data_IF_474928775008
#
_entry.id   IF_474928775008
#
_cell.length_a   1.000
_cell.length_b   1.000
_cell.length_c   1.000
_cell.angle_alpha   90.00
_cell.angle_beta   90.00
_cell.angle_gamma   90.00
#
_symmetry.space_group_name_H-M   'P 1'
#
loop_
_entity.id
_entity.type
_entity.pdbx_description
1 polymer ?
#
# COMPACT_ATOMS: atom_id res chain seq x y z
N UNK A 1 -37.79 17.18 10.36
CA UNK A 1 -39.28 15.97 10.06
C UNK A 1 -39.64 16.35 9.07
N UNK A 2 -39.88 17.30 8.81
CA UNK A 2 -41.33 17.68 7.11
C UNK A 2 -40.80 16.70 6.01
N UNK A 3 -39.37 16.58 5.77
CA UNK A 3 -39.11 15.70 4.09
C UNK A 3 -39.11 14.39 3.90
N UNK A 4 -38.63 13.50 5.46
CA UNK A 4 -38.00 12.81 5.44
C UNK A 4 -39.38 11.43 5.53
N UNK A 5 -40.59 11.89 6.01
CA UNK A 5 -41.87 11.13 5.63
C UNK A 5 -41.84 10.43 4.03
N UNK A 6 -41.81 11.49 3.52
CA UNK A 6 -41.65 11.40 2.04
C UNK A 6 -40.90 9.90 1.17
N UNK A 7 -39.97 9.87 2.48
CA UNK A 7 -38.91 8.64 1.92
C UNK A 7 -39.00 7.74 2.72
N UNK A 8 -40.28 7.24 3.32
CA UNK A 8 -40.27 5.85 4.04
C UNK A 8 -39.89 4.48 3.59
N UNK A 9 -39.46 4.46 2.04
CA UNK A 9 -38.75 3.25 1.22
C UNK A 9 -37.25 3.10 1.19
N UNK A 10 -36.52 4.67 2.01
CA UNK A 10 -35.25 4.40 1.76
C UNK A 10 -34.68 3.67 2.42
N UNK A 11 -33.78 3.20 2.01
CA UNK A 11 -32.86 1.82 2.33
C UNK A 11 -31.47 2.17 2.38
N UNK A 12 -31.03 3.00 1.93
CA UNK A 12 -29.52 3.79 1.78
C UNK A 12 -29.61 5.02 1.68
N UNK A 13 -28.49 5.67 2.72
CA UNK A 13 -28.61 7.16 2.69
C UNK A 13 -27.34 7.19 2.67
N UNK A 14 -26.44 8.28 1.65
CA UNK A 14 -25.37 9.23 1.66
C UNK A 14 -25.06 10.07 2.09
N UNK A 15 -24.13 10.67 3.01
CA UNK A 15 -24.28 12.19 2.72
C UNK A 15 -22.49 12.44 3.04
N UNK A 16 -21.68 13.32 1.70
CA UNK A 16 -20.14 13.68 1.50
C UNK A 16 -19.97 14.94 1.59
N UNK A 17 -18.55 15.46 2.29
CA UNK A 17 -18.50 16.76 2.34
C UNK A 17 -19.30 17.45 3.06
N UNK A 18 -20.40 17.00 4.06
CA UNK A 18 -20.81 17.46 5.07
C UNK A 18 -20.29 18.19 6.04
N UNK A 19 -20.87 19.57 6.74
CA UNK A 19 -20.40 19.91 7.68
C UNK A 19 -22.20 19.94 8.98
N UNK A 20 -21.69 18.46 9.31
CA UNK A 20 -22.20 18.00 10.51
C UNK A 20 -21.59 16.74 10.78
N UNK A 21 -22.28 16.22 12.09
CA UNK A 21 -21.80 14.97 12.90
C UNK A 21 -22.59 13.62 12.55
N UNK A 22 -22.11 12.94 13.09
CA UNK A 22 -23.32 11.24 12.94
C UNK A 22 -24.71 11.54 13.50
N UNK A 23 -24.66 12.27 14.57
CA UNK A 23 -25.67 12.42 15.37
C UNK A 23 -26.84 13.29 14.79
N UNK A 24 -26.14 14.44 13.60
CA UNK A 24 -27.03 15.60 13.21
C UNK A 24 -28.09 14.74 12.11
N UNK A 25 -27.44 13.32 12.43
CA UNK A 25 -28.88 12.54 11.06
C UNK A 25 -29.31 11.25 11.91
N UNK A 26 -29.28 11.40 13.11
CA UNK A 26 -30.44 10.61 13.95
C UNK A 26 -31.98 10.61 13.40
N UNK A 27 -32.18 11.78 13.22
CA UNK A 27 -34.11 11.90 12.33
C UNK A 27 -33.55 10.80 10.56
N UNK A 28 -32.45 10.68 10.34
CA UNK A 28 -32.50 9.71 8.74
C UNK A 28 -32.12 8.42 9.19
N UNK A 29 -32.00 8.22 10.53
CA UNK A 29 -31.35 6.85 10.87
C UNK A 29 -32.85 6.15 11.81
N UNK A 30 -33.97 6.88 11.98
CA UNK A 30 -34.88 6.49 12.53
C UNK A 30 -35.84 6.20 11.20
N UNK A 31 -35.76 6.24 9.86
CA UNK A 31 -36.34 6.03 9.17
C UNK A 31 -36.23 4.09 8.70
N UNK A 32 -37.56 3.48 8.49
CA UNK A 32 -37.94 2.13 9.11
C UNK A 32 -36.78 0.97 7.64
N UNK A 33 -37.13 1.62 6.59
CA UNK A 33 -36.39 0.79 5.84
C UNK A 33 -34.56 0.72 5.80
N UNK A 34 -33.61 1.78 5.98
CA UNK A 34 -32.77 2.15 6.57
C UNK A 34 -31.90 0.84 6.98
N UNK A 35 -31.17 0.36 5.69
CA UNK A 35 -30.58 -0.32 6.19
C UNK A 35 -28.58 -0.20 6.11
N UNK A 36 -28.44 0.71 5.44
CA UNK A 36 -26.88 2.16 4.96
C UNK A 36 -27.45 3.23 5.10
N UNK A 37 -25.82 3.27 6.11
CA UNK A 37 -25.47 4.65 6.29
C UNK A 37 -23.89 4.88 5.90
N UNK A 38 -23.93 6.08 4.81
CA UNK A 38 -22.53 6.44 4.74
C UNK A 38 -22.17 7.79 4.89
N UNK A 39 -21.35 8.46 5.64
CA UNK A 39 -21.31 9.62 6.05
C UNK A 39 -19.80 10.10 5.84
N UNK A 40 -19.47 11.06 5.32
CA UNK A 40 -18.11 11.44 4.87
C UNK A 40 -18.43 12.99 5.73
N UNK A 41 -17.68 13.59 6.66
CA UNK A 41 -17.64 15.06 6.69
C UNK A 41 -17.02 15.95 6.24
N UNK A 42 -16.90 16.90 6.04
CA UNK A 42 -15.87 17.63 5.26
C UNK A 42 -14.28 17.67 6.60
N UNK A 43 -13.42 17.38 5.77
CA UNK A 43 -12.13 17.12 6.45
C UNK A 43 -11.84 18.33 6.86
N UNK A 44 -11.76 19.82 6.32
CA UNK A 44 -11.52 21.05 6.87
C UNK A 44 -12.42 21.83 7.52
N UNK A 45 -13.51 21.61 8.16
CA UNK A 45 -14.12 22.07 9.30
C UNK A 45 -14.33 20.74 10.84
N UNK A 46 -13.53 21.69 11.40
CA UNK A 46 -14.08 20.79 12.52
C UNK A 46 -15.36 21.11 13.86
N UNK A 47 -16.42 20.42 13.64
CA UNK A 47 -17.49 21.01 14.34
C UNK A 47 -17.50 20.13 15.95
N UNK A 48 -17.39 20.44 16.94
CA UNK A 48 -17.58 19.78 18.12
C UNK A 48 -19.29 19.53 18.03
N UNK A 49 -19.46 18.34 18.43
CA UNK A 49 -20.83 18.01 18.77
C UNK A 49 -21.16 18.31 20.36
N UNK A 50 -21.90 19.65 19.84
CA UNK A 50 -22.50 20.46 20.72
C UNK A 50 -23.84 19.52 20.89
N UNK A 51 -23.82 19.26 22.86
CA UNK A 51 -24.84 19.08 23.48
C UNK A 51 -25.30 17.36 23.48
N UNK A 52 -24.36 16.51 23.41
CA UNK A 52 -24.56 14.70 23.40
C UNK A 52 -24.91 14.42 24.83
N UNK A 53 -26.13 13.94 24.85
CA UNK A 53 -26.50 13.74 25.75
C UNK A 53 -26.64 12.03 25.36
N UNK A 54 -25.79 11.35 26.16
CA UNK A 54 -25.58 9.50 25.38
C UNK A 54 -26.74 9.27 26.11
N UNK A 55 -27.46 9.61 27.06
CA UNK A 55 -28.62 8.84 27.97
C UNK A 55 -29.82 8.78 26.80
N UNK A 56 -30.13 9.91 26.05
CA UNK A 56 -31.17 9.87 25.55
C UNK A 56 -30.94 8.87 23.82
N UNK A 57 -29.52 8.66 23.63
CA UNK A 57 -29.43 7.87 22.32
C UNK A 57 -30.20 6.19 22.17
N UNK A 58 -31.30 6.03 21.26
CA UNK A 58 -31.55 4.90 21.10
C UNK A 58 -30.95 4.14 20.45
N UNK A 59 -30.92 2.41 20.72
CA UNK A 59 -30.66 1.80 19.61
C UNK A 59 -31.16 1.97 18.15
N UNK A 60 -30.55 1.71 17.08
CA UNK A 60 -30.77 1.79 16.00
C UNK A 60 -30.44 0.28 15.17
N UNK A 61 -31.33 -0.69 15.12
CA UNK A 61 -31.44 -2.23 14.65
C UNK A 61 -31.58 -2.36 12.94
N UNK A 62 -31.85 -1.39 12.39
CA UNK A 62 -32.68 -1.67 11.47
C UNK A 62 -31.16 -1.38 9.99
N UNK A 63 -30.01 -0.28 10.73
CA UNK A 63 -28.85 -0.21 9.83
C UNK A 63 -27.82 -1.41 10.32
N UNK A 64 -27.68 -2.09 9.02
CA UNK A 64 -26.71 -3.36 9.22
C UNK A 64 -25.01 -2.79 8.25
N UNK A 65 -25.62 -1.46 7.75
CA UNK A 65 -23.82 -1.01 7.20
C UNK A 65 -23.76 0.15 7.71
N UNK A 66 -22.36 0.43 8.31
CA UNK A 66 -21.94 2.17 8.31
C UNK A 66 -20.91 2.13 8.02
N UNK A 67 -20.53 3.27 7.65
CA UNK A 67 -19.48 3.54 6.82
C UNK A 67 -19.58 5.40 7.19
N UNK A 68 -18.27 5.84 8.05
CA UNK A 68 -17.66 7.03 8.09
C UNK A 68 -16.38 7.64 8.21
N UNK A 69 -16.34 8.66 7.78
CA UNK A 69 -15.26 9.38 7.70
C UNK A 69 -15.29 10.56 8.18
N UNK A 70 -14.85 10.78 9.84
CA UNK A 70 -15.39 12.04 10.52
C UNK A 70 -14.25 12.45 11.65
N UNK A 71 -14.35 13.53 11.93
CA UNK A 71 -13.31 14.33 12.97
C UNK A 71 -13.49 13.24 14.38
N UNK A 72 -12.35 13.01 15.07
CA UNK A 72 -12.55 12.67 16.38
C UNK A 72 -13.23 13.48 17.81
N UNK A 73 -13.85 13.22 18.07
CA UNK A 73 -15.14 13.58 19.49
C UNK A 73 -15.00 12.81 20.43
N UNK A 74 -15.22 13.35 21.86
CA UNK A 74 -14.98 12.50 23.27
C UNK A 74 -16.39 11.89 23.20
N UNK A 75 -16.67 11.84 22.58
CA UNK A 75 -18.39 11.05 22.53
C UNK A 75 -18.28 9.81 21.12
N UNK A 76 -18.16 10.16 20.33
CA UNK A 76 -18.05 9.63 19.07
C UNK A 76 -18.31 7.98 19.32
N UNK A 77 -17.21 7.17 19.59
CA UNK A 77 -17.83 5.74 19.73
C UNK A 77 -18.63 5.40 20.76
N UNK A 78 -18.90 5.94 21.98
CA UNK A 78 -20.06 5.65 23.01
C UNK A 78 -21.49 6.11 22.04
N UNK A 79 -20.90 7.02 21.64
CA UNK A 79 -22.50 6.34 20.34
C UNK A 79 -22.51 5.76 19.26
N UNK A 80 -21.37 5.54 18.97
CA UNK A 80 -21.76 4.43 17.64
C UNK A 80 -22.24 3.37 18.11
N UNK A 81 -21.19 2.78 19.16
CA UNK A 81 -21.54 1.37 20.27
C UNK A 81 -22.63 0.99 20.55
N UNK A 82 -23.44 2.13 20.82
CA UNK A 82 -24.82 2.48 21.64
C UNK A 82 -26.03 2.21 20.90
N UNK A 83 -25.65 3.26 18.94
CA UNK A 83 -26.36 3.25 18.01
C UNK A 83 -26.90 2.22 17.30
N UNK A 84 -25.24 1.62 17.02
CA UNK A 84 -25.18 0.29 15.94
C UNK A 84 -24.83 -1.09 16.60
N UNK A 85 -25.85 -1.79 17.45
CA UNK A 85 -25.91 -2.88 18.03
C UNK A 85 -25.88 -4.01 17.01
N UNK A 86 -26.38 -3.65 15.93
CA UNK A 86 -26.30 -5.19 15.40
C UNK A 86 -25.83 -4.94 13.40
N UNK A 87 -24.84 -4.08 13.51
CA UNK A 87 -23.80 -4.10 12.48
C UNK A 87 -23.54 -5.30 11.83
N UNK A 88 -23.44 -5.53 10.52
CA UNK A 88 -22.75 -6.72 9.69
C UNK A 88 -21.72 -6.03 9.58
N UNK A 89 -21.50 -4.63 9.04
CA UNK A 89 -20.34 -3.84 8.18
C UNK A 89 -20.14 -2.73 8.80
N UNK A 90 -18.31 -2.27 9.51
CA UNK A 90 -18.54 -1.07 10.05
C UNK A 90 -17.45 -0.46 9.15
N UNK A 91 -17.15 0.61 8.92
CA UNK A 91 -16.42 1.21 8.11
C UNK A 91 -15.81 2.53 8.60
N UNK A 92 -14.97 2.82 9.85
CA UNK A 92 -15.22 3.90 10.51
C UNK A 92 -13.38 4.71 10.29
N UNK A 93 -13.43 5.76 9.62
CA UNK A 93 -12.11 6.55 9.70
C UNK A 93 -12.29 8.37 10.07
N UNK A 94 -10.97 7.87 11.36
CA UNK A 94 -11.18 9.00 11.86
C UNK A 94 -9.74 10.12 11.22
N UNK A 95 -10.11 11.25 10.74
CA UNK A 95 -9.33 12.13 10.38
C UNK A 95 -7.88 13.02 11.51
N UNK A 96 -7.12 12.98 10.76
CA UNK A 96 -5.52 13.38 11.32
C UNK A 96 -6.04 14.79 12.59
N UNK A 97 -6.01 14.28 13.91
CA UNK A 97 -5.96 15.49 14.84
C UNK A 97 -5.02 16.33 14.45
N UNK A 98 -6.45 17.84 14.39
CA UNK A 98 -5.53 19.31 14.08
C UNK A 98 -5.47 19.64 14.62
N UNK A 99 -5.18 19.33 16.29
CA UNK A 99 -4.32 19.54 17.67
C UNK A 99 -4.03 19.21 18.43
N UNK A 100 -3.04 19.16 19.15
CA UNK A 100 -2.60 18.67 19.82
C UNK A 100 -3.21 18.29 21.33
N UNK A 101 -4.50 19.15 21.59
CA UNK A 101 -5.30 18.66 22.34
C UNK A 101 -6.83 17.73 21.77
N UNK A 102 -6.97 17.73 20.63
CA UNK A 102 -7.67 16.80 19.95
C UNK A 102 -6.90 15.02 19.94
N UNK A 103 -5.37 15.20 19.86
CA UNK A 103 -5.01 14.28 19.90
C UNK A 103 -4.66 13.81 21.69
N UNK A 104 -4.66 14.53 22.32
CA UNK A 104 -4.34 13.94 23.53
C UNK A 104 -5.79 13.26 23.89
N UNK A 105 -6.86 14.12 23.81
CA UNK A 105 -8.34 13.58 23.87
C UNK A 105 -8.53 12.06 23.07
N UNK A 106 -7.87 12.03 22.06
CA UNK A 106 -8.20 10.43 21.22
C UNK A 106 -7.50 9.26 22.11
N UNK A 107 -5.78 9.84 22.20
CA UNK A 107 -4.88 8.85 22.70
C UNK A 107 -5.60 8.14 24.22
N UNK A 108 -5.83 9.58 25.08
CA UNK A 108 -6.51 9.06 26.51
C UNK A 108 -7.71 8.15 26.73
N UNK A 109 -8.70 8.57 25.27
CA UNK A 109 -9.80 7.57 25.14
C UNK A 109 -9.10 6.10 24.32
N UNK A 110 -8.77 6.31 24.22
CA UNK A 110 -8.19 4.65 23.76
C UNK A 110 -7.44 3.91 24.42
N UNK A 111 -6.54 4.78 25.44
CA UNK A 111 -5.63 4.18 26.78
C UNK A 111 -7.03 3.48 27.38
N UNK A 112 -8.00 4.19 27.80
CA UNK A 112 -8.77 3.72 28.87
C UNK A 112 -10.24 2.87 28.46
N UNK A 113 -10.57 2.94 26.70
CA UNK A 113 -11.43 2.19 26.21
C UNK A 113 -11.22 0.82 25.02
N UNK A 114 -9.66 0.94 24.77
CA UNK A 114 -9.42 -0.05 24.12
C UNK A 114 -10.33 -1.57 23.99
N UNK A 115 -10.17 -2.03 25.16
CA UNK A 115 -10.76 -3.07 25.25
C UNK A 115 -12.62 -3.28 24.87
N UNK A 116 -13.30 -2.43 25.21
CA UNK A 116 -14.18 -2.33 25.14
C UNK A 116 -15.00 -1.88 23.72
N UNK A 117 -13.35 -0.94 22.58
CA UNK A 117 -14.06 -0.76 21.54
C UNK A 117 -13.58 -2.05 20.66
N UNK A 118 -12.68 -2.85 20.88
CA UNK A 118 -12.30 -4.36 20.62
C UNK A 118 -13.22 -5.32 20.90
N UNK A 119 -13.86 -5.29 22.08
CA UNK A 119 -15.03 -6.08 22.18
C UNK A 119 -16.03 -5.98 21.08
N UNK A 120 -16.61 -4.62 21.14
CA UNK A 120 -17.00 -3.95 19.91
C UNK A 120 -16.93 -4.94 18.76
N UNK A 121 -15.66 -4.14 17.98
CA UNK A 121 -15.57 -4.54 17.01
C UNK A 121 -15.70 -6.39 16.10
N UNK A 122 -15.98 -7.28 17.46
CA UNK A 122 -15.11 -8.43 17.49
C UNK A 122 -16.75 -8.82 17.31
N UNK A 123 -17.77 -8.19 17.86
CA UNK A 123 -19.06 -8.50 17.65
C UNK A 123 -19.48 -8.71 16.21
N UNK A 124 -18.79 -7.54 15.22
CA UNK A 124 -19.19 -7.58 13.91
C UNK A 124 -18.12 -8.05 13.02
N UNK A 125 -18.88 -9.23 11.63
CA UNK A 125 -18.27 -9.90 11.44
C UNK A 125 -17.11 -9.34 10.33
N UNK A 126 -17.77 -8.07 9.66
CA UNK A 126 -16.50 -7.31 8.79
C UNK A 126 -16.29 -6.00 9.52
N UNK A 127 -15.61 -5.17 9.76
CA UNK A 127 -14.89 -3.78 10.13
C UNK A 127 -13.79 -3.57 9.62
N UNK A 128 -13.53 -2.59 9.60
CA UNK A 128 -12.71 -1.49 9.46
C UNK A 128 -12.67 -0.33 10.37
N UNK A 129 -11.32 -0.40 10.92
CA UNK A 129 -11.06 1.29 11.68
C UNK A 129 -9.65 2.17 11.23
N UNK A 130 -10.00 3.48 10.73
CA UNK A 130 -8.99 3.87 10.55
C UNK A 130 -9.00 5.01 11.91
N UNK A 131 -7.66 5.27 12.30
CA UNK A 131 -7.37 5.99 13.76
C UNK A 131 -6.06 6.17 13.63
N UNK A 132 -5.90 7.33 14.52
CA UNK A 132 -4.69 8.41 14.71
C UNK A 132 -3.77 7.77 15.93
N UNK A 133 -2.58 6.86 16.51
CA UNK A 133 -2.65 6.38 17.40
C UNK A 133 -1.18 5.87 18.01
N UNK A 134 -1.03 5.71 19.07
CA UNK A 134 0.46 5.24 19.29
C UNK A 134 0.81 3.78 19.29
N UNK A 135 1.55 3.33 18.72
CA UNK A 135 2.53 2.27 18.22
C UNK A 135 2.05 0.92 19.20
N UNK A 136 2.43 1.24 20.69
CA UNK A 136 2.32 0.63 21.69
C UNK A 136 0.56 -0.08 21.65
N UNK A 137 -0.52 0.52 21.43
CA UNK A 137 -1.69 0.04 21.56
C UNK A 137 -1.96 -1.09 19.68
N UNK A 138 -1.24 -1.01 18.81
CA UNK A 138 -1.35 -2.02 17.75
C UNK A 138 -1.02 -3.50 18.60
N UNK A 139 -0.26 -3.65 19.91
CA UNK A 139 -0.05 -5.16 19.76
C UNK A 139 -0.62 -5.54 20.57
N UNK A 140 -2.10 -4.80 21.35
CA UNK A 140 -3.17 -5.55 21.94
C UNK A 140 -4.22 -5.70 20.70
N UNK A 141 -4.27 -4.81 20.16
CA UNK A 141 -5.32 -4.60 18.90
C UNK A 141 -5.25 -5.79 17.86
N UNK A 142 -3.85 -6.11 17.55
CA UNK A 142 -3.70 -7.18 16.71
C UNK A 142 -4.17 -8.74 17.14
N UNK A 143 -3.99 -8.53 18.57
CA UNK A 143 -4.67 -10.17 19.15
C UNK A 143 -5.89 -10.19 19.29
N UNK A 144 -6.52 -9.07 19.32
CA UNK A 144 -7.67 -9.16 19.20
C UNK A 144 -8.59 -9.51 17.91
N UNK A 145 -8.10 -8.95 16.80
CA UNK A 145 -8.90 -8.97 15.13
C UNK A 145 -8.52 -10.52 14.51
N UNK A 146 -9.27 -11.41 15.12
CA UNK A 146 -9.96 -12.94 13.87
C UNK A 146 -10.29 -12.18 12.62
N UNK A 147 -10.31 -10.90 12.25
CA UNK A 147 -11.18 -10.53 11.18
C UNK A 147 -10.63 -9.11 10.91
N UNK A 148 -9.97 -9.11 9.81
CA UNK A 148 -8.61 -7.91 9.54
C UNK A 148 -8.42 -7.46 8.77
N UNK A 149 -8.90 -6.21 9.02
CA UNK A 149 -8.47 -4.48 8.14
C UNK A 149 -8.39 -3.89 8.99
N UNK A 150 -7.30 -3.27 10.02
CA UNK A 150 -6.95 -2.49 10.87
C UNK A 150 -6.10 -1.63 9.83
N UNK A 151 -6.41 -0.22 9.89
CA UNK A 151 -5.16 0.97 9.82
C UNK A 151 -5.18 1.92 10.57
N UNK A 152 -4.31 1.91 10.98
CA UNK A 152 -3.25 2.87 11.99
C UNK A 152 -2.10 3.86 11.62
N UNK A 153 -2.75 4.99 11.89
CA UNK A 153 -1.41 5.82 11.32
C UNK A 153 -1.38 6.61 12.72
N UNK A 154 0.77 6.09 12.18
CA UNK A 154 1.35 6.30 13.74
C UNK A 154 1.63 7.81 14.04
N UNK A 155 2.18 8.74 14.93
CA UNK A 155 2.89 10.39 14.74
C UNK A 155 4.12 10.27 14.84
N UNK A 156 4.08 11.14 13.86
CA UNK A 156 5.76 11.70 14.27
C UNK A 156 5.69 12.67 15.14
N UNK A 157 6.86 13.18 15.09
CA UNK A 157 6.80 14.75 16.62
C UNK A 157 5.31 15.46 16.30
N UNK A 158 4.25 16.38 16.33
CA UNK A 158 3.65 17.05 15.97
C UNK A 158 5.09 18.38 15.67
N UNK A 159 5.77 18.59 14.18
CA UNK A 159 5.86 20.20 14.39
C UNK A 159 4.32 20.55 14.08
N UNK A 160 4.64 21.41 14.31
CA UNK A 160 3.06 22.90 13.83
C UNK A 160 3.35 23.49 13.26
N UNK A 161 4.21 23.11 12.19
CA UNK A 161 4.89 23.59 10.79
C UNK A 161 5.03 22.63 9.74
N UNK A 162 4.21 22.75 8.78
CA UNK A 162 4.07 22.18 7.83
C UNK A 162 3.10 20.65 7.41
N UNK A 163 2.58 20.52 6.20
CA UNK A 163 2.06 19.76 5.85
C UNK A 163 3.07 18.00 5.84
N UNK A 164 3.48 17.55 7.08
CA UNK A 164 3.83 16.31 7.63
C UNK A 164 2.91 15.49 7.37
N UNK A 165 2.88 14.92 6.33
CA UNK A 165 2.28 13.34 6.12
C UNK A 165 2.71 12.13 7.46
N UNK A 166 2.28 12.03 8.06
CA UNK A 166 2.34 11.11 9.45
C UNK A 166 2.71 9.70 8.96
N UNK A 167 3.77 9.27 9.26
CA UNK A 167 3.88 7.63 8.98
C UNK A 167 2.57 6.94 9.07
N UNK A 168 2.19 5.95 8.34
CA UNK A 168 1.34 5.46 8.21
C UNK A 168 1.08 3.80 7.82
N UNK A 169 0.19 3.16 9.15
CA UNK A 169 0.43 1.39 9.17
C UNK A 169 -0.92 1.12 9.17
N UNK A 170 -0.97 0.03 7.77
CA UNK A 170 -2.41 -0.69 7.62
C UNK A 170 -1.67 -2.36 7.77
N UNK A 171 -2.92 -3.06 8.68
CA UNK A 171 -2.59 -3.83 9.57
C UNK A 171 -3.49 -5.05 8.84
N UNK A 172 -3.91 -5.66 7.61
CA UNK A 172 -5.05 -6.50 7.71
C UNK A 172 -4.37 -7.96 7.62
N UNK A 173 -5.61 -9.23 7.33
CA UNK A 173 -5.38 -10.65 7.54
C UNK A 173 -4.52 -11.16 7.13
N UNK A 174 -3.66 -11.01 6.01
CA UNK A 174 -2.68 -11.82 5.50
C UNK A 174 -1.29 -10.33 5.38
N UNK A 175 -1.70 -9.19 5.08
CA UNK A 175 -0.51 -7.91 4.55
C UNK A 175 -0.44 -6.48 5.62
N UNK A 176 0.96 -6.61 5.82
CA UNK A 176 0.80 -5.44 6.57
C UNK A 176 1.31 -4.34 5.61
N UNK A 177 0.85 -3.32 5.20
CA UNK A 177 1.46 -1.85 4.58
C UNK A 177 1.65 -1.06 5.32
N UNK A 178 3.16 -1.06 5.54
CA UNK A 178 3.81 0.14 6.19
C UNK A 178 4.09 1.19 5.15
N UNK A 179 4.21 2.23 5.53
CA UNK A 179 4.27 3.67 4.81
C UNK A 179 5.36 4.58 5.44
N UNK A 180 6.36 4.73 4.89
CA UNK A 180 7.15 5.96 6.27
C UNK A 180 7.49 7.14 5.04
N UNK A 181 7.32 8.19 6.00
CA UNK A 181 7.16 9.40 5.60
C UNK A 181 8.75 10.39 6.02
N UNK A 182 8.90 11.50 6.08
CA UNK A 182 10.21 12.37 6.22
C UNK A 182 10.57 12.21 7.35
N UNK A 183 9.65 11.61 8.53
CA UNK A 183 10.27 10.65 10.05
C UNK A 183 9.41 9.91 10.39
N UNK A 184 10.46 8.90 10.25
CA UNK A 184 9.06 7.58 10.99
C UNK A 184 10.59 6.80 11.72
N UNK A 185 10.16 6.96 13.17
CA UNK A 185 11.66 5.69 14.13
C UNK A 185 11.33 4.42 13.80
N UNK A 186 12.79 4.04 12.56
CA UNK A 186 12.71 2.80 12.70
C UNK A 186 12.19 1.54 13.63
N UNK A 187 12.63 1.78 14.87
CA UNK A 187 12.85 0.77 15.64
C UNK A 187 11.56 0.27 16.39
N UNK A 188 10.48 1.74 16.23
CA UNK A 188 8.96 1.71 16.89
C UNK A 188 8.20 0.62 15.57
N UNK A 189 8.88 0.69 14.18
CA UNK A 189 8.24 -0.17 13.14
C UNK A 189 8.27 -1.23 12.87
N UNK A 190 9.82 -1.44 13.45
CA UNK A 190 10.19 -2.93 13.26
C UNK A 190 9.72 -4.13 14.53
N UNK A 191 9.07 -3.12 15.71
CA UNK A 191 8.78 -3.72 17.03
C UNK A 191 6.80 -4.25 16.39
N UNK A 192 6.67 -2.97 16.04
CA UNK A 192 5.20 -3.52 15.58
C UNK A 192 5.09 -4.85 14.16
N UNK A 193 6.00 -4.82 13.32
CA UNK A 193 6.10 -5.62 12.52
C UNK A 193 6.66 -6.86 13.00
N UNK A 194 7.74 -7.39 13.71
CA UNK A 194 8.42 -8.34 14.72
C UNK A 194 6.92 -8.88 16.00
N UNK A 195 5.69 -8.09 16.52
CA UNK A 195 4.73 -8.56 16.81
C UNK A 195 3.57 -9.20 16.15
N UNK A 196 3.52 -8.59 14.57
CA UNK A 196 2.78 -9.26 13.62
C UNK A 196 3.55 -10.40 12.52
N UNK A 197 4.68 -10.56 13.05
CA UNK A 197 5.55 -11.40 12.31
C UNK A 197 5.18 -13.15 11.42
N UNK A 198 3.95 -13.45 12.71
CA UNK A 198 3.84 -14.78 12.97
C UNK A 198 2.77 -15.39 11.62
N UNK A 199 1.69 -14.26 11.49
CA UNK A 199 0.65 -14.40 10.86
C UNK A 199 0.92 -13.66 9.08
N UNK A 200 1.55 -12.84 8.79
CA UNK A 200 1.82 -11.87 7.68
C UNK A 200 2.90 -12.67 6.90
N UNK A 201 1.44 -12.89 5.29
CA UNK A 201 2.30 -13.33 4.68
C UNK A 201 2.37 -12.33 3.57
N UNK A 202 2.12 -11.19 3.21
CA UNK A 202 2.07 -10.32 2.29
C UNK A 202 2.94 -9.19 3.17
N UNK A 203 3.73 -8.11 2.61
CA UNK A 203 4.37 -6.80 3.54
C UNK A 203 4.55 -6.00 1.90
N UNK A 204 3.98 -4.63 2.17
CA UNK A 204 3.99 -3.49 1.60
C UNK A 204 4.83 -2.57 2.21
N UNK A 205 5.67 -2.03 1.57
CA UNK A 205 6.29 -1.24 2.28
C UNK A 205 5.97 0.04 0.96
N UNK A 206 5.74 1.17 1.34
CA UNK A 206 5.34 2.32 0.93
C UNK A 206 6.85 3.79 1.45
N UNK A 207 7.87 4.14 0.79
CA UNK A 207 8.25 5.24 1.26
C UNK A 207 8.51 6.45 0.40
N UNK A 208 8.61 7.60 1.00
CA UNK A 208 8.76 8.82 -0.04
C UNK A 208 9.69 9.61 1.28
N UNK A 209 10.13 8.71 2.07
CA UNK A 209 11.54 10.19 2.43
C UNK A 209 13.06 10.06 1.54
N UNK A 210 13.54 10.79 1.38
CA UNK A 210 14.54 11.21 0.05
C UNK A 210 15.76 10.79 1.06
N UNK A 211 15.76 11.23 2.17
CA UNK A 211 17.10 11.35 3.38
C UNK A 211 17.71 10.39 3.76
N UNK A 212 17.37 8.84 3.65
CA UNK A 212 17.56 8.23 4.77
C UNK A 212 17.35 6.73 4.07
N UNK A 213 18.49 6.47 2.76
CA UNK A 213 18.24 5.03 2.13
C UNK A 213 18.67 4.44 3.07
N UNK A 214 20.19 4.28 3.33
CA UNK A 214 20.50 3.45 4.31
C UNK A 214 19.63 2.38 5.78
N UNK A 215 18.78 3.50 6.32
CA UNK A 215 18.14 3.13 7.09
C UNK A 215 17.16 2.29 7.17
N UNK A 216 16.40 2.99 5.80
CA UNK A 216 15.28 2.17 5.11
C UNK A 216 15.76 0.44 4.49
N UNK A 217 17.02 0.06 4.12
CA UNK A 217 17.18 -1.26 3.51
C UNK A 217 17.61 -2.04 4.38
N UNK A 218 18.14 -1.68 5.79
CA UNK A 218 18.36 -2.25 7.28
C UNK A 218 16.99 -2.47 7.39
N UNK A 219 15.96 -1.35 7.52
CA UNK A 219 14.57 -1.68 8.07
C UNK A 219 14.11 -3.17 7.51
N UNK A 220 14.40 -3.24 5.71
CA UNK A 220 13.69 -4.45 4.64
C UNK A 220 14.22 -5.05 5.82
N UNK A 221 15.44 -5.56 5.95
CA UNK A 221 16.28 -6.42 6.14
C UNK A 221 15.61 -7.40 7.38
N UNK A 222 15.94 -6.40 8.39
CA UNK A 222 15.65 -6.74 9.48
C UNK A 222 14.06 -7.56 9.58
N UNK A 223 13.14 -6.43 9.19
CA UNK A 223 11.51 -7.03 8.82
C UNK A 223 11.40 -8.25 8.08
N UNK A 224 12.08 -8.78 7.17
CA UNK A 224 12.25 -10.47 6.67
C UNK A 224 13.04 -11.15 7.13
N UNK A 225 14.20 -10.77 8.27
CA UNK A 225 14.83 -11.79 9.15
C UNK A 225 13.87 -12.57 10.21
N UNK A 226 12.83 -11.15 10.71
CA UNK A 226 11.97 -11.60 11.75
C UNK A 226 11.06 -11.80 11.07
N UNK A 227 10.56 -12.12 9.79
CA UNK A 227 8.88 -12.58 9.40
C UNK A 227 9.23 -13.77 8.57
N UNK A 228 9.54 -15.03 8.69
CA UNK A 228 9.52 -16.00 7.78
C UNK A 228 8.78 -16.89 6.99
N UNK A 229 7.29 -15.80 7.09
CA UNK A 229 6.45 -16.74 6.42
C UNK A 229 5.96 -15.93 5.31
N UNK A 230 6.86 -14.47 5.00
CA UNK A 230 6.17 -13.60 3.94
C UNK A 230 6.88 -14.66 2.53
N UNK A 231 5.63 -13.97 1.99
CA UNK A 231 5.35 -14.86 0.34
C UNK A 231 5.44 -13.97 -0.50
N UNK A 232 5.46 -12.81 -0.07
CA UNK A 232 4.95 -11.28 -0.65
C UNK A 232 5.73 -10.28 -0.30
N UNK A 233 6.35 -8.91 -1.08
CA UNK A 233 6.98 -8.64 -0.76
C UNK A 233 6.42 -7.26 -1.43
N UNK A 234 6.41 -6.11 -1.53
CA UNK A 234 6.16 -5.01 -2.36
C UNK A 234 6.59 -3.48 -1.56
N UNK A 235 8.10 -3.32 -3.04
CA UNK A 235 8.74 -2.38 -2.02
C UNK A 235 8.84 -1.07 -3.22
N UNK A 236 8.12 0.28 -2.69
CA UNK A 236 7.78 1.18 -3.87
C UNK A 236 8.86 2.80 -2.75
N UNK A 237 9.42 3.26 -3.34
CA UNK A 237 10.20 4.35 -3.16
C UNK A 237 9.79 5.15 -4.40
N UNK A 238 10.04 6.83 -3.58
CA UNK A 238 10.37 7.78 -4.34
C UNK A 238 11.83 7.68 -4.80
N UNK A 239 12.77 7.39 -4.14
CA UNK A 239 13.91 7.71 -4.42
C UNK A 239 14.57 6.94 -4.84
N UNK A 240 16.24 6.35 -4.90
CA UNK A 240 16.57 5.42 -5.98
C UNK A 240 16.88 4.40 -4.79
N UNK A 241 17.01 3.09 -5.49
CA UNK A 241 17.15 2.11 -4.51
C UNK A 241 18.19 1.34 -4.87
N UNK A 242 19.45 2.01 -3.95
CA UNK A 242 20.98 1.42 -3.85
C UNK A 242 21.24 0.45 -2.54
N UNK A 243 22.39 -0.21 -3.03
CA UNK A 243 22.93 -0.70 -1.89
C UNK A 243 23.84 0.06 -0.92
N UNK A 244 23.85 -0.36 0.36
CA UNK A 244 24.57 0.33 1.37
C UNK A 244 26.35 -0.06 1.29
N UNK A 245 27.02 0.78 1.33
CA UNK A 245 28.11 0.31 0.89
C UNK A 245 28.96 -0.55 2.21
N UNK A 246 29.25 -1.48 1.72
CA UNK A 246 29.99 -2.43 2.69
C UNK A 246 29.08 -3.71 3.36
N UNK A 247 28.04 -3.80 2.72
CA UNK A 247 26.78 -4.71 3.72
C UNK A 247 27.33 -6.18 1.91
N UNK A 248 28.18 -7.15 2.48
CA UNK A 248 27.78 -8.41 1.61
C UNK A 248 27.29 -9.33 2.43
N UNK A 249 26.69 -10.08 1.94
CA UNK A 249 26.21 -11.30 1.85
C UNK A 249 26.15 -12.06 2.76
N UNK A 250 25.72 -11.92 3.76
CA UNK A 250 25.91 -12.42 5.32
C UNK A 250 24.20 -12.66 5.71
N UNK A 251 23.51 -12.33 5.60
CA UNK A 251 22.04 -12.93 5.34
C UNK A 251 21.71 -14.56 5.23
N UNK A 252 20.79 -15.25 5.70
CA UNK A 252 20.20 -16.28 5.33
C UNK A 252 19.01 -15.42 4.74
N UNK A 253 19.16 -16.05 3.46
CA UNK A 253 17.70 -15.50 2.47
C UNK A 253 16.46 -16.17 2.97
N UNK A 254 15.32 -15.75 2.79
CA UNK A 254 13.66 -15.73 2.77
C UNK A 254 13.31 -17.02 2.04
N UNK A 255 13.22 -18.28 2.20
CA UNK A 255 13.08 -19.70 1.59
C UNK A 255 11.36 -18.98 1.09
N UNK A 256 10.89 -18.23 1.95
CA UNK A 256 9.69 -18.23 1.89
C UNK A 256 8.80 -17.46 0.89
N UNK A 257 9.99 -16.60 0.21
CA UNK A 257 9.42 -15.23 -0.15
C UNK A 257 9.35 -15.96 -2.17
N UNK A 258 8.62 -15.66 -2.71
CA UNK A 258 7.88 -15.85 -3.94
C UNK A 258 7.58 -14.82 -4.89
N UNK A 259 7.19 -13.69 -4.23
CA UNK A 259 6.70 -12.80 -5.16
C UNK A 259 7.33 -11.31 -4.85
N UNK A 260 8.25 -10.94 -5.54
CA UNK A 260 8.46 -9.50 -5.47
C UNK A 260 7.77 -8.21 -6.21
N UNK A 261 7.55 -7.11 -5.95
CA UNK A 261 7.40 -6.05 -6.52
C UNK A 261 7.64 -4.61 -6.12
N UNK A 262 9.22 -4.29 -7.22
CA UNK A 262 10.28 -3.29 -6.38
C UNK A 262 9.35 -2.19 -7.59
N UNK A 263 9.21 -0.73 -6.89
CA UNK A 263 9.01 0.61 -7.80
C UNK A 263 9.79 1.40 -6.91
N UNK A 264 10.85 2.01 -7.80
CA UNK A 264 11.46 3.24 -7.45
C UNK A 264 11.55 4.44 -8.75
N UNK A 265 12.78 5.64 -8.01
CA UNK A 265 12.54 6.30 -9.63
C UNK A 265 13.85 5.99 -9.68
N UNK A 266 14.42 5.23 -9.29
CA UNK A 266 16.05 4.27 -10.05
C UNK A 266 16.25 3.37 -9.08
N UNK A 267 16.15 1.61 -9.65
CA UNK A 267 16.76 0.77 -8.99
C UNK A 267 18.20 0.24 -9.38
N UNK A 268 19.38 0.48 -8.81
CA UNK A 268 20.66 -0.13 -8.73
C UNK A 268 20.87 -1.76 -9.70
N UNK A 269 21.54 -1.55 -10.91
CA UNK A 269 21.63 -3.40 -11.12
C UNK A 269 22.03 -4.16 -10.10
N UNK A 270 22.93 -3.50 -9.14
CA UNK A 270 23.27 -4.76 -7.92
C UNK A 270 21.99 -5.20 -6.76
N UNK A 271 21.35 -4.50 -7.07
CA UNK A 271 20.14 -4.77 -6.08
C UNK A 271 19.10 -6.36 -7.01
N UNK A 272 19.41 -6.43 -8.05
CA UNK A 272 19.11 -7.38 -8.99
C UNK A 272 19.60 -8.97 -8.05
N UNK A 273 20.98 -9.03 -8.38
CA UNK A 273 21.55 -9.98 -7.82
C UNK A 273 21.67 -10.30 -6.22
N UNK A 274 21.40 -9.20 -5.66
CA UNK A 274 21.35 -9.39 -4.52
C UNK A 274 20.25 -9.72 -3.31
N UNK A 275 18.73 -9.61 -4.76
CA UNK A 275 17.45 -10.13 -4.20
C UNK A 275 17.62 -11.46 -4.91
N UNK A 276 18.37 -12.24 -6.44
CA UNK A 276 18.35 -13.05 -6.34
C UNK A 276 19.18 -14.05 -5.40
N UNK A 277 20.15 -13.77 -4.56
CA UNK A 277 20.87 -14.55 -3.29
C UNK A 277 20.05 -15.08 -2.01
N UNK A 278 19.33 -13.45 -1.90
CA UNK A 278 18.40 -13.71 -0.66
C UNK A 278 17.28 -14.35 -1.17
N UNK A 279 17.13 -14.52 -2.52
CA UNK A 279 15.31 -15.03 -2.39
C UNK A 279 15.52 -16.46 -3.47
N UNK A 280 16.42 -17.14 -3.03
CA UNK A 280 16.34 -18.15 -3.84
C UNK A 280 15.07 -19.25 -4.54
N UNK A 281 14.29 -18.82 -3.52
CA UNK A 281 12.45 -19.75 -3.66
C UNK A 281 11.85 -18.59 -4.83
N UNK A 282 12.26 -17.05 -5.22
CA UNK A 282 11.87 -16.28 -5.95
C UNK A 282 11.17 -16.74 -7.54
N UNK A 283 9.91 -16.51 -7.31
CA UNK A 283 9.18 -17.14 -8.86
C UNK A 283 8.68 -15.89 -9.91
N UNK A 284 7.95 -14.81 -8.84
CA UNK A 284 7.69 -13.77 -9.64
C UNK A 284 8.49 -12.40 -9.48
N UNK A 285 8.55 -11.93 -10.41
CA UNK A 285 9.22 -10.45 -10.21
C UNK A 285 8.36 -9.56 -10.48
N UNK A 286 8.13 -8.23 -10.48
CA UNK A 286 7.53 -7.08 -10.89
C UNK A 286 8.62 -5.63 -10.76
N UNK A 287 8.86 -5.31 -12.04
CA UNK A 287 9.49 -3.89 -11.57
C UNK A 287 8.96 -3.16 -12.24
N UNK A 288 8.49 -2.02 -11.66
CA UNK A 288 8.50 -0.23 -11.88
C UNK A 288 9.36 0.26 -12.37
N UNK A 289 9.52 0.82 -13.75
CA UNK A 289 10.84 1.86 -14.05
C UNK A 289 11.89 1.13 -13.96
N UNK A 290 12.41 -0.10 -14.55
CA UNK A 290 13.44 -0.52 -14.80
C UNK A 290 14.61 -0.07 -15.13
N UNK A 291 14.32 1.45 -15.13
CA UNK A 291 15.78 2.37 -16.06
C UNK A 291 15.82 4.05 -15.31
N UNK A 292 17.07 4.25 -15.59
CA UNK A 292 17.38 5.60 -15.44
C UNK A 292 17.28 6.50 -16.59
N UNK A 293 16.95 7.33 -17.63
CA UNK A 293 16.44 8.05 -18.40
C UNK A 293 17.79 8.59 -19.29
N UNK A 294 19.23 8.62 -18.25
CA UNK A 294 20.53 9.11 -18.59
C UNK A 294 20.96 7.89 -18.81
N UNK A 295 20.59 6.45 -18.78
CA UNK A 295 21.86 5.31 -19.07
C UNK A 295 21.59 4.86 -20.35
N UNK A 296 22.58 4.52 -20.94
CA UNK A 296 22.19 3.41 -22.32
C UNK A 296 21.91 2.32 -21.98
N UNK A 297 22.62 1.18 -20.94
CA UNK A 297 22.61 0.16 -20.42
C UNK A 297 22.06 -0.08 -18.99
N UNK A 298 21.44 -1.13 -19.08
CA UNK A 298 20.69 -1.69 -17.55
C UNK A 298 20.67 -2.91 -17.66
N UNK A 299 21.68 -3.37 -16.13
CA UNK A 299 21.71 -5.19 -16.31
C UNK A 299 20.60 -5.42 -14.87
N UNK A 300 20.19 -6.29 -15.26
CA UNK A 300 19.08 -6.95 -14.31
C UNK A 300 19.76 -8.56 -13.90
N UNK A 301 21.09 -8.72 -13.27
CA UNK A 301 21.20 -9.91 -13.09
C UNK A 301 21.04 -10.77 -12.13
N UNK A 302 20.45 -11.90 -12.53
CA UNK A 302 19.20 -13.18 -10.91
C UNK A 302 20.23 -14.72 -11.41
N UNK A 303 21.08 -14.49 -11.05
CA UNK A 303 21.88 -16.07 -11.47
C UNK A 303 21.16 -17.38 -10.80
N UNK A 304 20.71 -16.56 -9.71
CA UNK A 304 20.40 -18.35 -8.59
C UNK A 304 18.20 -17.81 -8.66
N UNK A 305 17.58 -17.05 -9.49
CA UNK A 305 16.23 -16.89 -9.41
C UNK A 305 15.78 -17.66 -10.70
N UNK A 306 14.23 -18.85 -10.13
CA UNK A 306 13.88 -19.32 -10.85
C UNK A 306 12.31 -18.90 -11.20
N UNK A 307 12.60 -18.12 -12.34
CA UNK A 307 11.18 -17.02 -12.31
C UNK A 307 10.00 -17.60 -13.35
N UNK A 308 8.84 -17.87 -12.65
CA UNK A 308 8.08 -18.42 -13.57
C UNK A 308 7.69 -17.35 -14.31
N UNK A 309 7.27 -15.92 -13.69
CA UNK A 309 6.95 -15.01 -13.78
C UNK A 309 8.05 -13.49 -14.02
N UNK A 310 7.93 -12.86 -15.31
CA UNK A 310 8.51 -11.28 -14.84
C UNK A 310 7.97 -10.44 -15.80
N UNK A 311 7.70 -9.51 -15.21
CA UNK A 311 6.62 -8.36 -15.25
C UNK A 311 7.61 -6.90 -15.39
N UNK A 312 7.62 -6.22 -16.76
CA UNK A 312 8.56 -4.79 -16.26
C UNK A 312 7.86 -3.63 -16.90
N UNK A 313 6.79 -2.89 -16.11
CA UNK A 313 6.63 -1.17 -16.70
C UNK A 313 7.14 -0.35 -16.69
N UNK A 314 7.37 0.24 -17.98
CA UNK A 314 8.46 1.23 -18.69
C UNK A 314 7.50 2.55 -18.14
N UNK A 315 6.32 2.36 -17.52
CA UNK A 315 5.73 3.96 -17.72
C UNK A 315 5.42 4.90 -18.96
N UNK A 316 5.21 6.06 -18.34
CA UNK A 316 5.13 7.33 -19.69
C UNK A 316 6.30 7.83 -20.55
N UNK A 317 6.68 7.64 -19.48
CA UNK A 317 8.12 9.02 -19.47
C UNK A 317 9.23 8.26 -20.57
N UNK A 318 9.15 6.66 -20.47
CA UNK A 318 9.84 5.90 -21.33
C UNK A 318 9.97 6.51 -23.14
N UNK A 319 9.04 6.95 -23.43
CA UNK A 319 8.74 7.34 -25.54
C UNK A 319 10.31 7.78 -25.51
N UNK A 320 10.94 7.47 -26.49
CA UNK A 320 12.06 7.83 -27.39
C UNK A 320 10.89 9.30 -28.22
N UNK A 321 10.51 10.43 -27.99
CA UNK A 321 10.27 11.30 -28.78
C UNK A 321 10.73 11.26 -30.48
N UNK A 322 10.25 10.92 -31.70
CA UNK A 322 10.89 10.99 -32.75
C UNK A 322 11.43 12.73 -33.07
N UNK A 323 12.74 12.55 -32.76
CA UNK A 323 13.97 13.57 -32.62
C UNK A 323 13.79 13.44 -34.47
N UNK A 324 13.58 15.11 -34.70
CA UNK A 324 12.99 15.58 -35.99
C UNK A 324 14.70 15.58 -36.90
N UNK A 325 15.77 16.06 -35.92
CA UNK A 325 17.32 15.47 -36.51
C UNK A 325 17.61 13.79 -36.11
N UNK A 326 17.07 13.25 -36.00
CA UNK A 326 17.45 11.34 -36.00
C UNK A 326 16.18 10.94 -36.67
N UNK A 327 15.94 11.13 -37.93
CA UNK A 327 14.86 10.57 -39.12
C UNK A 327 14.93 8.56 -38.62
N UNK A 328 15.86 8.18 -38.16
CA UNK A 328 15.92 6.39 -37.91
C UNK A 328 15.24 6.23 -36.51
N UNK A 329 13.86 5.07 -36.29
CA UNK A 329 13.17 4.74 -35.39
C UNK A 329 14.53 4.27 -34.26
N UNK A 330 14.33 4.90 -33.40
CA UNK A 330 15.06 4.85 -31.72
C UNK A 330 14.36 3.53 -31.36
N UNK A 331 14.84 2.68 -30.51
CA UNK A 331 14.23 1.67 -30.15
C UNK A 331 15.07 0.88 -28.56
N UNK A 332 14.12 0.51 -27.77
CA UNK A 332 15.23 -0.14 -26.58
C UNK A 332 15.27 -2.16 -26.99
N UNK A 333 16.56 -2.30 -26.75
CA UNK A 333 16.84 -3.42 -26.84
C UNK A 333 16.34 -4.51 -25.30
N UNK A 334 15.89 -5.38 -25.55
CA UNK A 334 15.61 -6.08 -24.30
C UNK A 334 16.49 -7.41 -24.86
N UNK A 335 17.34 -7.86 -23.92
CA UNK A 335 18.01 -9.11 -23.92
C UNK A 335 17.78 -9.90 -22.96
N UNK A 336 17.27 -11.25 -22.96
CA UNK A 336 16.92 -12.42 -21.81
C UNK A 336 17.80 -13.19 -21.93
N UNK A 337 18.50 -13.50 -20.91
CA UNK A 337 19.31 -14.51 -21.24
C UNK A 337 18.77 -15.74 -20.23
N UNK A 338 18.80 -17.08 -20.28
CA UNK A 338 18.67 -17.48 -19.13
C UNK A 338 19.54 -19.40 -19.16
N UNK A 339 19.91 -20.06 -18.94
CA UNK A 339 20.82 -21.04 -19.06
C UNK A 339 20.56 -22.16 -20.75
N UNK A 340 19.67 -21.95 -20.77
CA UNK A 340 18.54 -22.44 -21.68
C UNK A 340 18.68 -21.83 -22.82
N UNK A 341 17.67 -20.92 -22.59
CA UNK A 341 17.48 -19.62 -23.78
C UNK A 341 17.97 -18.21 -23.35
N UNK A 342 18.29 -17.70 -24.91
CA UNK A 342 18.73 -16.47 -25.01
C UNK A 342 17.49 -15.93 -26.40
N UNK A 343 16.87 -14.75 -26.17
CA UNK A 343 15.87 -13.89 -26.85
C UNK A 343 16.36 -12.85 -26.62
N UNK A 344 16.14 -12.10 -27.94
CA UNK A 344 16.29 -10.55 -27.99
C UNK A 344 15.28 -10.20 -28.36
N UNK A 345 14.73 -8.79 -28.02
CA UNK A 345 13.75 -8.22 -28.75
C UNK A 345 13.86 -6.68 -28.85
N UNK A 346 13.38 -6.40 -30.17
CA UNK A 346 13.77 -4.86 -30.09
C UNK A 346 11.54 -4.27 -29.48
N UNK A 347 11.84 -3.31 -28.75
CA UNK A 347 10.81 -2.50 -28.62
C UNK A 347 10.39 -0.88 -29.41
N UNK A 348 9.74 -0.41 -30.27
CA UNK A 348 9.95 0.53 -30.66
C UNK A 348 8.58 1.46 -30.62
N UNK A 349 8.42 2.95 -30.96
CA UNK A 349 7.42 3.19 -31.18
C UNK A 349 7.61 3.80 -32.86
N UNK A 350 6.24 3.53 -33.48
CA UNK A 350 6.36 4.48 -34.80
C UNK A 350 5.12 5.17 -34.88
N UNK A 351 4.89 6.03 -35.46
CA UNK A 351 3.25 6.85 -35.63
C UNK A 351 2.76 6.32 -34.44
N UNK A 352 3.08 6.74 -33.13
CA UNK A 352 2.01 6.68 -32.03
C UNK A 352 1.55 5.04 -31.51
N UNK A 353 1.61 3.68 -32.64
CA UNK A 353 1.84 2.93 -32.20
C UNK A 353 3.45 2.22 -31.37
N UNK A 354 2.98 1.44 -30.44
CA UNK A 354 3.82 0.61 -29.82
C UNK A 354 4.45 -1.09 -30.23
N UNK A 355 5.63 -1.29 -31.02
CA UNK A 355 5.79 -2.36 -31.62
C UNK A 355 6.97 -2.79 -30.62
N UNK A 356 6.87 -4.77 -30.71
CA UNK A 356 8.04 -5.10 -30.10
C UNK A 356 7.71 -6.70 -30.82
N UNK A 357 9.39 -6.83 -31.20
CA UNK A 357 9.84 -7.66 -32.33
C UNK A 357 10.63 -8.71 -31.67
N UNK A 358 10.94 -10.24 -32.14
CA UNK A 358 12.31 -10.80 -31.98
C UNK A 358 13.10 -10.32 -33.00
N UNK A 359 14.37 -10.14 -32.45
CA UNK A 359 14.95 -9.88 -33.43
C UNK A 359 16.82 -10.34 -33.45
N UNK A 360 17.19 -10.70 -33.81
CA UNK A 360 18.63 -11.43 -33.90
C UNK A 360 19.83 -10.38 -33.74
N UNK A 361 19.79 -8.92 -33.95
CA UNK A 361 20.11 -7.45 -33.46
C UNK A 361 19.97 -6.50 -34.51
N UNK A 362 19.28 -5.47 -33.78
CA UNK A 362 19.03 -4.14 -34.68
C UNK A 362 19.95 -3.74 -35.54
N UNK A 363 19.94 -3.32 -36.77
CA UNK A 363 20.84 -1.92 -37.27
C UNK A 363 20.19 -0.74 -37.21
N UNK A 364 18.93 -0.18 -36.25
CA UNK A 364 18.88 0.29 -35.71
C UNK A 364 19.72 1.19 -34.38
N UNK A 365 19.31 2.72 -34.42
CA UNK A 365 19.87 3.29 -32.88
C UNK A 365 19.27 2.70 -31.89
N UNK A 366 20.26 1.99 -30.74
CA UNK A 366 19.84 1.79 -29.95
C UNK A 366 19.70 2.69 -28.96
N UNK A 367 19.02 2.71 -27.91
CA UNK A 367 18.99 4.03 -26.58
C UNK A 367 19.07 3.52 -25.32
N UNK A 368 18.73 2.73 -25.41
CA UNK A 368 18.66 1.88 -24.32
C UNK A 368 18.88 0.17 -24.36
N UNK A 369 19.74 -0.54 -23.97
CA UNK A 369 19.67 -2.09 -23.33
C UNK A 369 19.49 -2.23 -22.03
N UNK A 370 18.38 -3.24 -22.06
CA UNK A 370 18.36 -3.90 -20.77
C UNK A 370 18.81 -5.29 -20.84
N UNK A 371 19.53 -5.81 -20.28
CA UNK A 371 20.05 -7.37 -20.04
C UNK A 371 19.73 -7.55 -19.14
N UNK A 372 18.66 -8.85 -19.58
CA UNK A 372 18.19 -9.70 -18.32
C UNK A 372 19.28 -11.39 -18.01
N UNK A 373 19.43 -11.19 -17.31
CA UNK A 373 20.18 -12.78 -17.05
C UNK A 373 19.27 -13.76 -15.51
N UNK A 374 19.06 -14.19 -15.87
CA UNK A 374 18.60 -15.62 -14.97
C UNK A 374 18.27 -16.87 -15.31
N UNK A 375 18.01 -17.20 -13.86
CA UNK A 375 18.21 -19.31 -13.98
C UNK A 375 17.35 -19.99 -14.95
N UNK A 376 16.14 -19.22 -14.99
CA UNK A 376 15.31 -19.40 -15.93
C UNK A 376 14.00 -18.34 -15.69
N UNK A 377 13.05 -18.56 -17.05
CA UNK A 377 12.33 -17.72 -16.91
C UNK A 377 11.12 -18.08 -17.79
N UNK A 378 10.02 -18.37 -17.37
CA UNK A 378 8.61 -19.22 -17.83
C UNK A 378 7.65 -18.55 -18.13
N UNK A 379 7.29 -17.24 -18.07
CA UNK A 379 6.97 -15.95 -18.52
C UNK A 379 7.24 -14.76 -18.38
N UNK A 380 7.12 -14.33 -19.87
CA UNK A 380 7.52 -12.64 -19.89
C UNK A 380 6.72 -11.88 -20.02
N UNK A 381 6.30 -10.34 -19.35
CA UNK A 381 5.54 -9.44 -19.64
C UNK A 381 5.75 -7.87 -19.99
N UNK A 382 5.71 -7.06 -20.46
CA UNK A 382 5.80 -6.06 -20.68
C UNK A 382 4.75 -5.24 -20.90
N UNK A 383 4.79 -4.20 -19.96
CA UNK A 383 3.92 -2.91 -20.21
C UNK A 383 4.16 -1.82 -20.42
N UNK A 384 3.74 -0.98 -21.65
CA UNK A 384 4.35 0.42 -22.30
C UNK A 384 3.00 1.04 -22.43
N UNK A 385 2.66 1.88 -21.84
CA UNK A 385 1.63 3.09 -22.09
C UNK A 385 -0.13 2.36 -22.64
N UNK A 386 -0.46 1.85 -21.55
CA UNK A 386 -1.59 1.41 -22.00
C UNK A 386 -1.75 0.23 -23.00
N UNK A 387 -0.79 -0.24 -23.79
CA UNK A 387 -0.59 -1.64 -24.20
C UNK A 387 -0.28 -2.63 -23.09
N UNK A 388 -1.10 -4.25 -23.03
CA UNK A 388 -0.32 -4.95 -22.84
C UNK A 388 0.29 -5.94 -23.51
N UNK A 389 1.30 -5.51 -24.06
CA UNK A 389 1.82 -6.26 -24.91
C UNK A 389 2.74 -7.90 -24.61
N UNK A 390 2.29 -8.78 -25.23
CA UNK A 390 2.86 -10.00 -24.99
C UNK A 390 2.83 -10.89 -23.99
N UNK A 391 1.99 -12.19 -24.18
CA UNK A 391 2.04 -12.82 -23.36
C UNK A 391 3.07 -14.18 -23.55
N UNK A 392 4.46 -13.83 -23.73
CA UNK A 392 5.68 -15.01 -24.07
C UNK A 392 6.09 -16.16 -22.86
N UNK A 393 5.02 -17.15 -23.28
CA UNK A 393 5.99 -18.48 -22.78
C UNK A 393 7.28 -18.88 -23.08
N UNK A 394 8.25 -19.11 -22.56
CA UNK A 394 9.05 -19.95 -22.31
C UNK A 394 8.77 -21.45 -22.63
N UNK A 395 9.51 -21.96 -23.37
CA UNK A 395 9.17 -23.69 -23.38
C UNK A 395 10.08 -23.97 -21.95
N UNK A 396 9.71 -24.15 -20.88
CA UNK A 396 10.16 -24.70 -19.95
C UNK A 396 10.01 -26.39 -20.23
N UNK A 397 11.72 -26.55 -20.55
CA UNK A 397 11.87 -28.19 -20.70
C UNK A 397 11.88 -28.61 -19.06
#
# INVERSE_FOLDING_TARGET
MGQLEHFSNLYCFSARDVIASLIDFDDVLNLPQLRELELSTDAEVIRPSQGLHLSSTRPCFNVRSLKASVHYDDHLFAYVMKRFQNLRHLELHLYNPRTASIKRKQDDYFANHLQTILDYLQSIPRHELRYYGPTEQIREIIKYTKHRSLSISVFGPLSLDEDITDPWISITQRSIDLCYFDYCDRDQLLDVVVQCCKEIVDLRLSITAISREDEIYESILDILEHCEKIQSLHYSTLGEMVLPIGQSTLLTGSDSLKRLYLRAGYIDADIYSTCSYWFPELRHLTVDRPYRLDCQEHEMDMPHARLDYLKLDFGHSFIPEEDPKFPMSSCVLLKIRTYTTRAVYTVSRHEGLVAIEEAEIPKTNVMLTVDIHCRSLGYFNLFVLDVHLLQHSFDLE
#
